data_IF_362276949832
#
_entry.id   IF_362276949832
#
_cell.length_a   1.000
_cell.length_b   1.000
_cell.length_c   1.000
_cell.angle_alpha   90.00
_cell.angle_beta   90.00
_cell.angle_gamma   90.00
#
_symmetry.space_group_name_H-M   'P 1'
#
loop_
_entity.id
_entity.type
_entity.pdbx_description
1 polymer ?
#
# COMPACT_ATOMS: atom_id res chain seq x y z
N UNK A 1 37.34 -12.88 -49.82
CA UNK A 1 36.17 -12.88 -48.74
C UNK A 1 36.44 -13.19 -47.15
N UNK A 2 35.67 -12.21 -46.78
CA UNK A 2 36.23 -12.18 -45.33
C UNK A 2 34.87 -12.76 -44.34
N UNK A 3 34.72 -13.30 -43.37
CA UNK A 3 33.32 -13.94 -42.60
C UNK A 3 32.88 -12.56 -42.15
N UNK A 4 31.36 -11.93 -41.53
CA UNK A 4 31.33 -11.01 -40.70
C UNK A 4 30.74 -12.10 -39.76
N UNK A 5 31.51 -12.06 -38.63
CA UNK A 5 30.40 -12.85 -37.36
C UNK A 5 29.85 -11.61 -36.79
N UNK A 6 28.46 -12.24 -36.90
CA UNK A 6 26.87 -11.39 -36.36
C UNK A 6 26.93 -11.85 -35.15
N UNK A 7 27.36 -10.69 -34.01
CA UNK A 7 26.93 -10.84 -32.83
C UNK A 7 25.78 -11.14 -32.50
N UNK A 8 25.25 -12.04 -31.64
CA UNK A 8 24.11 -12.35 -31.02
C UNK A 8 24.00 -11.62 -29.40
N UNK A 9 22.77 -10.48 -29.69
CA UNK A 9 22.90 -9.86 -28.23
C UNK A 9 21.93 -10.71 -27.66
N UNK A 10 22.60 -10.68 -26.40
CA UNK A 10 21.73 -11.31 -25.56
C UNK A 10 21.14 -10.67 -24.60
N UNK A 11 19.52 -10.87 -24.90
CA UNK A 11 18.84 -9.83 -24.32
C UNK A 11 19.12 -10.77 -22.77
N UNK A 12 18.78 -9.08 -21.85
CA UNK A 12 19.18 -9.11 -20.79
C UNK A 12 17.83 -9.03 -20.25
N UNK A 13 17.72 -10.24 -19.34
CA UNK A 13 16.72 -10.84 -18.35
C UNK A 13 16.62 -9.94 -17.36
N UNK A 14 15.97 -9.08 -17.02
CA UNK A 14 15.65 -7.97 -16.43
C UNK A 14 15.51 -8.69 -14.86
N UNK A 15 16.22 -8.57 -13.97
CA UNK A 15 16.12 -9.07 -12.75
C UNK A 15 15.44 -8.44 -11.89
N UNK A 16 14.14 -9.89 -11.73
CA UNK A 16 12.81 -9.73 -10.91
C UNK A 16 13.15 -9.33 -9.68
N UNK A 17 13.32 -7.48 -9.09
CA UNK A 17 13.40 -7.23 -7.93
C UNK A 17 12.15 -8.43 -7.32
N UNK A 18 13.00 -8.46 -5.73
CA UNK A 18 11.97 -9.47 -5.49
C UNK A 18 11.29 -8.23 -4.34
N UNK A 19 9.74 -8.49 -4.90
CA UNK A 19 9.23 -7.55 -4.55
C UNK A 19 9.03 -7.66 -2.67
N UNK A 20 9.74 -6.87 -2.07
CA UNK A 20 9.74 -6.95 -0.08
C UNK A 20 8.35 -7.58 -0.02
N UNK A 21 8.21 -8.29 0.86
CA UNK A 21 6.85 -8.79 1.39
C UNK A 21 6.25 -7.74 2.05
N UNK A 22 4.76 -7.84 1.41
CA UNK A 22 3.48 -7.78 1.22
C UNK A 22 3.20 -7.61 2.94
N UNK A 23 3.21 -7.06 4.22
CA UNK A 23 2.96 -7.25 4.91
C UNK A 23 2.63 -6.04 6.46
N UNK A 24 1.84 -6.22 6.82
CA UNK A 24 0.66 -5.34 7.89
C UNK A 24 2.11 -4.72 8.72
N UNK A 25 3.27 -5.46 9.28
CA UNK A 25 4.61 -5.19 10.03
C UNK A 25 5.29 -4.16 9.38
N UNK A 26 5.35 -4.36 7.81
CA UNK A 26 6.39 -3.64 7.10
C UNK A 26 5.44 -2.47 7.38
N UNK A 27 3.97 -1.82 7.37
CA UNK A 27 3.45 -0.56 7.26
C UNK A 27 3.63 -0.09 8.47
N UNK A 28 3.29 -1.05 9.40
CA UNK A 28 3.50 -0.61 10.67
C UNK A 28 4.91 0.44 11.53
N UNK A 29 5.82 -0.35 10.99
CA UNK A 29 7.23 0.64 10.94
C UNK A 29 7.37 1.58 9.78
N UNK A 30 6.49 1.58 9.21
CA UNK A 30 7.11 2.72 8.24
C UNK A 30 5.75 4.18 8.60
N UNK A 31 4.62 3.81 8.75
CA UNK A 31 3.64 4.28 9.26
C UNK A 31 4.01 4.84 10.10
N UNK A 32 3.39 6.55 10.51
CA UNK A 32 3.31 6.78 12.20
C UNK A 32 2.39 6.51 12.82
N UNK A 33 2.39 6.41 14.13
CA UNK A 33 1.86 5.71 14.77
C UNK A 33 0.73 6.92 15.77
N UNK A 34 -0.39 6.68 15.99
CA UNK A 34 -1.09 7.50 16.84
C UNK A 34 -0.51 8.58 17.32
N UNK A 35 0.32 8.55 18.54
CA UNK A 35 1.01 9.59 19.53
C UNK A 35 1.98 10.74 18.45
N UNK A 36 2.37 10.02 17.59
CA UNK A 36 3.56 10.83 16.70
C UNK A 36 2.17 11.39 15.44
N UNK A 37 0.71 11.05 15.01
CA UNK A 37 0.13 11.61 14.32
C UNK A 37 -0.59 12.60 15.23
N UNK A 38 -0.65 12.66 16.60
CA UNK A 38 -1.85 13.98 17.31
C UNK A 38 -0.55 14.73 17.48
N UNK A 39 0.36 14.50 17.82
CA UNK A 39 1.69 15.39 18.15
C UNK A 39 2.25 16.28 16.47
N UNK A 40 1.91 15.60 15.56
CA UNK A 40 2.14 16.18 13.90
C UNK A 40 1.06 17.14 13.85
N UNK A 41 -0.35 16.56 13.59
CA UNK A 41 -1.69 17.86 14.05
C UNK A 41 -1.74 19.30 14.74
N UNK A 42 -0.67 18.61 16.40
CA UNK A 42 -0.94 19.92 16.88
C UNK A 42 0.06 20.60 16.71
N UNK A 43 1.60 20.56 16.05
CA UNK A 43 2.39 20.41 15.53
C UNK A 43 2.08 21.47 14.47
N UNK A 44 1.74 21.27 13.43
CA UNK A 44 1.25 22.05 12.06
C UNK A 44 -0.22 22.20 11.80
N UNK A 45 -1.07 22.64 13.10
CA UNK A 45 -2.01 22.82 13.31
C UNK A 45 -2.76 22.42 11.75
N UNK A 46 -3.14 20.86 12.09
CA UNK A 46 -3.75 20.20 10.86
C UNK A 46 -4.77 19.33 11.58
N UNK A 47 -5.60 19.27 11.26
CA UNK A 47 -6.82 18.60 11.37
C UNK A 47 -6.15 16.96 12.16
N UNK A 48 -6.88 16.48 12.73
CA UNK A 48 -6.47 15.02 13.25
C UNK A 48 -7.89 14.14 13.00
N UNK A 49 -7.88 13.00 11.87
CA UNK A 49 -7.93 12.71 11.02
C UNK A 49 -8.97 11.62 12.70
N UNK A 50 -10.69 11.21 12.48
CA UNK A 50 -10.79 9.94 12.71
C UNK A 50 -10.26 8.46 12.95
N UNK A 51 -9.28 8.29 13.45
CA UNK A 51 -8.61 6.72 13.16
C UNK A 51 -9.25 6.14 13.85
N UNK A 52 -10.09 6.33 14.56
CA UNK A 52 -10.31 4.47 15.40
C UNK A 52 -11.76 4.50 14.48
N UNK A 53 -12.56 5.57 14.11
CA UNK A 53 -13.89 5.64 13.07
C UNK A 53 -13.58 5.20 11.89
N UNK A 54 -12.33 5.66 11.03
CA UNK A 54 -11.71 4.80 9.66
C UNK A 54 -11.27 3.49 10.24
N UNK A 55 -10.61 2.70 11.08
CA UNK A 55 -10.47 1.66 11.33
C UNK A 55 -12.24 0.55 11.27
N UNK A 56 -12.75 1.26 12.65
CA UNK A 56 -14.19 0.63 12.48
C UNK A 56 -15.22 0.45 11.42
N UNK A 57 -15.07 1.71 10.46
CA UNK A 57 -15.62 1.85 9.46
C UNK A 57 -15.31 0.72 8.14
N UNK A 58 -13.92 0.24 8.16
CA UNK A 58 -13.51 -0.64 6.81
C UNK A 58 -13.51 -2.12 7.59
N UNK A 59 -13.24 -2.27 8.94
CA UNK A 59 -13.80 -3.34 9.39
C UNK A 59 -15.58 -3.57 9.22
N UNK A 60 -16.42 -2.87 9.63
CA UNK A 60 -17.64 -3.68 9.00
C UNK A 60 -17.81 -3.26 7.93
N UNK A 61 -17.20 -2.19 6.50
CA UNK A 61 -17.82 -2.89 5.13
C UNK A 61 -16.89 -3.85 4.96
N UNK A 62 -15.55 -4.52 5.39
CA UNK A 62 -15.84 -5.95 5.00
C UNK A 62 -16.33 -6.74 5.29
N UNK A 63 -16.76 -6.95 6.39
CA UNK A 63 -18.09 -7.79 6.64
C UNK A 63 -19.12 -7.71 6.24
N UNK A 64 -19.82 -6.41 6.16
CA UNK A 64 -21.29 -6.04 5.27
C UNK A 64 -20.79 -7.03 3.98
N UNK A 65 -19.43 -6.28 2.85
CA UNK A 65 -19.41 -6.93 1.80
C UNK A 65 -19.51 -8.67 1.35
N UNK A 66 -18.80 -9.15 2.74
CA UNK A 66 -19.00 -10.51 2.85
C UNK A 66 -20.22 -11.38 2.61
N UNK A 67 -21.46 -10.52 3.76
CA UNK A 67 -22.54 -11.15 3.73
C UNK A 67 -23.36 -11.17 2.52
N UNK A 68 -23.11 -10.07 1.97
CA UNK A 68 -23.50 -9.84 0.12
C UNK A 68 -23.00 -10.13 -0.66
N UNK A 69 -22.39 -11.75 -0.58
CA UNK A 69 -21.80 -12.73 -1.29
C UNK A 69 -22.13 -14.61 -0.90
N UNK A 70 -23.40 -13.78 0.41
CA UNK A 70 -24.16 -14.96 0.81
C UNK A 70 -25.12 -15.91 -0.22
N UNK A 71 -24.66 -17.03 -0.01
CA UNK A 71 -25.12 -18.18 -1.36
C UNK A 71 -24.67 -17.88 -2.75
N UNK A 72 -23.79 -17.18 -3.16
CA UNK A 72 -23.89 -16.30 -4.46
C UNK A 72 -22.67 -16.82 -4.71
N UNK A 73 -21.17 -17.16 -3.87
CA UNK A 73 -19.74 -18.03 -4.15
C UNK A 73 -20.08 -18.90 -3.04
N UNK A 74 -19.16 -19.82 -3.29
CA UNK A 74 -19.03 -20.49 -2.15
C UNK A 74 -17.35 -20.14 -1.68
N UNK A 75 -17.28 -20.86 -0.42
CA UNK A 75 -16.68 -20.27 0.94
C UNK A 75 -15.18 -20.25 0.40
N UNK A 76 -14.79 -21.09 -0.72
CA UNK A 76 -13.25 -20.89 -0.66
C UNK A 76 -13.05 -19.31 -2.21
N UNK A 77 -14.24 -19.65 -2.92
CA UNK A 77 -13.82 -18.22 -3.61
C UNK A 77 -14.18 -16.64 -2.97
N UNK A 78 -15.07 -16.74 -2.21
CA UNK A 78 -15.39 -15.61 -1.44
C UNK A 78 -13.45 -15.72 -0.05
N UNK A 79 -13.33 -16.56 0.33
CA UNK A 79 -12.11 -16.10 1.01
C UNK A 79 -10.96 -15.59 0.00
N UNK A 80 -10.98 -16.07 -1.13
CA UNK A 80 -9.81 -15.55 -2.14
C UNK A 80 -10.30 -14.28 -2.81
N UNK A 81 -11.38 -14.05 -2.56
CA UNK A 81 -11.91 -12.66 -3.39
C UNK A 81 -11.42 -11.68 -2.28
N UNK A 82 -11.76 -11.79 -0.98
CA UNK A 82 -11.68 -10.98 0.52
C UNK A 82 -9.62 -11.09 0.11
N UNK A 83 -9.90 -11.67 0.85
CA UNK A 83 -7.79 -12.03 0.59
C UNK A 83 -6.91 -11.16 -0.12
N UNK A 84 -7.55 -10.79 -1.36
CA UNK A 84 -7.07 -9.92 -2.85
C UNK A 84 -7.40 -8.41 -2.27
N UNK A 85 -8.56 -7.95 -1.58
CA UNK A 85 -8.89 -6.92 -0.77
C UNK A 85 -8.06 -6.43 0.21
N UNK A 86 -8.12 -7.24 1.39
CA UNK A 86 -7.43 -7.08 2.50
C UNK A 86 -6.03 -6.58 1.66
N UNK A 87 -5.26 -7.25 0.98
CA UNK A 87 -3.90 -7.50 0.51
C UNK A 87 -3.90 -6.04 -0.03
N UNK A 88 -5.13 -5.53 -0.75
CA UNK A 88 -4.72 -4.07 -1.59
C UNK A 88 -4.69 -2.82 -0.77
N UNK A 89 -5.67 -2.73 0.48
CA UNK A 89 -5.52 -2.05 1.75
C UNK A 89 -4.39 -2.08 2.36
N UNK A 90 -4.03 -3.28 2.58
CA UNK A 90 -2.54 -3.49 3.14
C UNK A 90 -1.18 -2.70 2.25
N UNK A 91 -1.48 -2.88 1.11
CA UNK A 91 -0.52 -2.53 0.00
C UNK A 91 -0.47 -1.29 0.25
N UNK A 92 -1.80 -0.53 0.41
CA UNK A 92 -2.06 0.85 0.04
C UNK A 92 -1.40 1.74 1.59
N UNK A 93 -1.18 1.34 2.86
CA UNK A 93 -1.14 1.45 4.16
C UNK A 93 0.84 1.41 3.99
N UNK A 94 1.17 0.37 3.13
CA UNK A 94 3.21 0.04 3.01
C UNK A 94 3.04 0.89 2.64
N UNK A 95 2.56 1.39 1.36
CA UNK A 95 2.84 2.37 0.26
C UNK A 95 3.27 3.82 0.94
N UNK A 96 2.09 3.97 1.27
CA UNK A 96 1.89 5.24 2.25
C UNK A 96 2.90 5.44 3.77
N UNK A 97 3.32 4.69 4.07
CA UNK A 97 4.48 4.25 5.17
C UNK A 97 5.42 5.03 4.31
N UNK A 98 5.88 4.15 2.98
CA UNK A 98 7.46 4.32 2.40
C UNK A 98 7.42 5.73 1.89
N UNK A 99 5.91 6.52 1.27
CA UNK A 99 6.30 7.61 0.73
C UNK A 99 6.30 8.49 2.02
N UNK A 100 5.72 8.52 3.43
CA UNK A 100 5.30 9.37 4.34
C UNK A 100 6.96 9.25 4.51
N UNK A 101 7.90 8.35 4.98
CA UNK A 101 9.64 7.97 5.32
C UNK A 101 10.36 8.38 4.60
N UNK A 102 10.07 8.50 3.13
CA UNK A 102 10.62 9.40 2.32
C UNK A 102 10.44 11.08 2.49
N UNK A 103 9.24 11.41 2.58
CA UNK A 103 8.83 12.84 3.06
C UNK A 103 9.82 13.32 4.00
N UNK A 104 9.85 12.60 4.96
CA UNK A 104 10.51 12.60 6.11
C UNK A 104 11.33 12.89 6.17
N UNK A 105 12.70 12.36 5.62
CA UNK A 105 13.69 12.14 5.03
C UNK A 105 13.76 13.13 4.39
N UNK A 106 13.15 13.79 3.22
CA UNK A 106 13.31 15.09 2.40
C UNK A 106 13.53 16.28 3.63
N UNK A 107 12.27 16.19 4.11
CA UNK A 107 12.24 17.55 5.03
C UNK A 107 13.27 17.75 6.29
N UNK A 108 13.43 16.53 6.69
CA UNK A 108 14.96 16.77 7.40
C UNK A 108 16.73 17.30 6.50
N UNK A 109 16.40 16.74 5.59
CA UNK A 109 18.01 17.32 4.74
C UNK A 109 17.61 18.95 4.20
N UNK A 110 16.15 19.28 4.05
CA UNK A 110 16.18 20.17 3.66
C UNK A 110 16.02 21.59 4.61
N UNK A 111 15.53 21.08 5.90
CA UNK A 111 16.45 21.99 7.11
C UNK A 111 17.73 21.53 7.65
N UNK A 112 17.93 20.69 7.39
CA UNK A 112 19.69 21.01 7.35
C UNK A 112 20.52 21.94 6.82
N UNK A 113 19.91 21.64 5.41
CA UNK A 113 20.78 22.59 4.35
C UNK A 113 20.20 24.42 4.73
N UNK A 114 19.32 24.72 4.99
CA UNK A 114 18.56 25.92 5.81
C UNK A 114 19.60 26.23 6.88
N UNK A 115 20.19 24.87 7.90
CA UNK A 115 21.07 25.66 8.96
C UNK A 115 21.99 26.04 8.15
N UNK A 116 23.13 25.17 7.11
CA UNK A 116 24.54 25.29 6.74
C UNK A 116 24.06 26.72 6.17
N UNK A 117 23.11 27.18 5.01
CA UNK A 117 23.38 27.95 3.88
C UNK A 117 22.82 29.71 4.67
N UNK A 118 22.90 29.43 5.94
CA UNK A 118 23.05 30.90 6.80
C UNK A 118 24.42 31.48 6.64
N UNK A 119 25.24 30.76 6.07
CA UNK A 119 26.62 31.00 6.35
C UNK A 119 27.50 31.85 4.83
N UNK A 120 27.01 31.55 3.82
CA UNK A 120 27.08 32.70 2.79
C UNK A 120 25.68 32.64 1.42
N UNK A 121 25.52 33.56 1.21
CA UNK A 121 24.92 34.35 -0.12
C UNK A 121 23.65 33.52 -1.00
N UNK A 122 22.81 33.68 0.23
CA UNK A 122 20.89 33.94 -0.66
C UNK A 122 19.94 34.47 0.50
N UNK A 123 19.50 34.85 0.69
CA UNK A 123 18.83 35.21 1.58
C UNK A 123 17.35 34.53 0.81
N UNK A 124 16.56 33.62 1.97
CA UNK A 124 15.24 33.59 1.29
C UNK A 124 13.79 34.00 1.09
N UNK A 125 13.07 33.65 0.72
CA UNK A 125 11.80 34.27 0.14
C UNK A 125 11.45 35.41 1.09
N UNK A 126 10.85 36.30 0.10
CA UNK A 126 10.33 37.97 0.76
C UNK A 126 9.26 37.58 2.11
N UNK A 127 9.87 38.57 3.08
CA UNK A 127 9.87 38.98 4.75
C UNK A 127 7.87 38.48 4.25
N UNK A 128 7.46 37.45 5.24
CA UNK A 128 6.23 37.07 5.22
C UNK A 128 5.78 35.89 4.70
N UNK A 129 6.84 34.97 3.92
CA UNK A 129 6.54 34.23 2.94
C UNK A 129 7.02 32.62 3.55
N UNK A 130 6.21 31.81 3.25
CA UNK A 130 7.07 30.52 3.74
C UNK A 130 8.22 29.90 2.96
N UNK A 131 9.48 29.47 3.88
CA UNK A 131 10.82 29.03 3.65
C UNK A 131 10.55 27.45 2.66
N UNK A 132 10.87 27.15 1.70
CA UNK A 132 11.07 25.75 0.97
C UNK A 132 11.23 24.83 1.60
N UNK A 133 12.43 24.98 3.11
CA UNK A 133 12.29 23.84 4.09
C UNK A 133 10.72 24.07 4.87
N UNK A 134 10.19 25.14 5.54
CA UNK A 134 8.63 24.94 5.81
C UNK A 134 7.97 24.04 4.98
N UNK A 135 7.57 24.38 3.56
CA UNK A 135 6.46 23.64 2.96
C UNK A 135 6.94 22.33 3.15
N UNK A 136 7.96 22.05 2.57
CA UNK A 136 8.49 20.62 2.71
C UNK A 136 8.49 19.53 4.36
N UNK A 137 8.49 20.43 5.18
CA UNK A 137 7.85 20.02 6.50
C UNK A 137 6.47 19.84 6.83
N UNK A 138 5.37 20.99 6.21
CA UNK A 138 4.06 20.93 5.82
C UNK A 138 3.99 19.85 5.27
N UNK A 139 4.21 19.51 3.81
CA UNK A 139 4.07 18.25 3.32
C UNK A 139 4.26 16.78 4.27
N UNK A 140 5.09 17.16 4.66
CA UNK A 140 5.60 15.62 5.56
C UNK A 140 4.06 15.44 6.37
N UNK A 141 3.79 16.65 7.11
CA UNK A 141 3.07 16.29 8.31
C UNK A 141 1.82 15.94 7.69
N UNK A 142 1.28 16.49 6.45
CA UNK A 142 0.15 15.85 6.07
C UNK A 142 0.28 14.34 5.91
N UNK A 143 1.46 14.06 5.29
CA UNK A 143 2.02 12.58 4.91
C UNK A 143 1.96 11.64 6.04
N UNK A 144 2.29 12.17 7.19
CA UNK A 144 1.95 11.40 8.22
C UNK A 144 0.67 11.32 8.57
N UNK A 145 -0.32 12.00 8.75
CA UNK A 145 -1.76 11.79 8.60
C UNK A 145 -2.66 10.59 7.73
N UNK A 146 -1.94 10.81 6.46
CA UNK A 146 -2.51 10.24 5.56
C UNK A 146 -2.00 8.67 5.33
N UNK A 147 -0.87 9.04 5.68
CA UNK A 147 -0.39 7.06 6.06
C UNK A 147 -0.89 6.28 7.16
N UNK A 148 -1.36 7.74 8.38
CA UNK A 148 -1.42 6.44 9.40
C UNK A 148 -2.91 6.55 9.40
N UNK A 149 -3.84 7.27 8.50
CA UNK A 149 -5.38 6.72 8.00
C UNK A 149 -5.40 5.47 7.01
N UNK A 150 -4.30 5.32 6.56
CA UNK A 150 -4.71 3.95 5.38
C UNK A 150 -3.82 3.22 6.05
N UNK A 151 -3.13 2.89 7.25
CA UNK A 151 -2.41 1.95 8.16
C UNK A 151 -4.24 1.49 8.92
N UNK A 152 -4.95 2.84 9.39
CA UNK A 152 -5.98 2.28 10.16
C UNK A 152 -6.79 1.40 9.28
N UNK A 153 -7.16 2.09 7.99
CA UNK A 153 -8.30 1.54 7.55
C UNK A 153 -7.71 -0.19 6.99
N UNK A 154 -6.43 -0.87 7.04
CA UNK A 154 -6.06 -1.94 6.69
C UNK A 154 -6.05 -2.85 7.77
N UNK A 155 -5.50 -2.35 9.00
CA UNK A 155 -5.81 -2.77 10.92
C UNK A 155 -7.29 -3.08 10.41
N UNK A 156 -8.59 -2.52 10.65
CA UNK A 156 -9.75 -2.63 10.30
C UNK A 156 -10.08 -3.75 9.17
N UNK A 157 -9.59 -3.69 8.05
CA UNK A 157 -9.86 -4.88 7.09
C UNK A 157 -9.09 -6.33 7.63
N UNK A 158 -8.06 -6.52 8.38
CA UNK A 158 -7.36 -7.53 9.03
C UNK A 158 -8.19 -8.08 9.97
N UNK A 159 -8.56 -6.80 10.88
CA UNK A 159 -9.70 -7.71 11.85
C UNK A 159 -10.75 -8.17 11.42
N UNK A 160 -11.32 -7.25 10.63
CA UNK A 160 -12.56 -8.23 9.65
C UNK A 160 -12.05 -9.56 9.04
N UNK A 161 -11.27 -9.45 8.21
CA UNK A 161 -10.81 -10.66 7.89
C UNK A 161 -10.70 -11.68 8.75
N UNK A 162 -9.86 -11.99 9.52
CA UNK A 162 -9.36 -12.49 10.41
C UNK A 162 -10.89 -13.35 11.46
N UNK A 163 -11.83 -12.51 11.29
CA UNK A 163 -13.06 -12.48 12.31
C UNK A 163 -14.05 -13.46 11.26
N UNK A 164 -14.14 -12.83 10.00
CA UNK A 164 -14.76 -13.68 9.09
C UNK A 164 -14.54 -15.22 8.24
N UNK A 165 -12.61 -15.56 8.43
CA UNK A 165 -12.25 -16.30 7.94
C UNK A 165 -11.68 -17.58 9.05
N UNK A 166 -11.79 -17.08 10.07
CA UNK A 166 -10.43 -17.39 11.66
C UNK A 166 -8.91 -17.87 11.28
N UNK A 167 -8.73 -17.16 10.34
CA UNK A 167 -7.48 -16.95 10.02
C UNK A 167 -6.61 -15.72 10.02
N UNK A 168 -5.59 -15.68 9.95
CA UNK A 168 -4.49 -14.24 10.34
C UNK A 168 -4.47 -14.29 8.78
N UNK A 169 -4.41 -13.36 8.62
CA UNK A 169 -4.38 -12.54 6.82
C UNK A 169 -2.66 -12.66 6.62
N UNK A 170 -2.21 -13.11 5.47
CA UNK A 170 -1.10 -13.32 5.02
C UNK A 170 -0.64 -12.56 3.34
N UNK A 171 0.42 -12.40 2.62
CA UNK A 171 0.43 -12.23 1.56
C UNK A 171 0.32 -13.32 0.60
N UNK A 172 -0.51 -13.18 -0.43
CA UNK A 172 -0.63 -13.90 -1.32
C UNK A 172 0.62 -14.59 -2.27
N UNK A 173 1.03 -15.57 -2.17
CA UNK A 173 2.11 -16.37 -2.95
C UNK A 173 1.38 -16.99 -3.65
N UNK A 174 2.20 -16.80 -5.14
CA UNK A 174 1.22 -17.59 -6.41
C UNK A 174 1.52 -19.01 -5.89
N UNK A 175 1.25 -19.97 -6.08
CA UNK A 175 1.42 -21.59 -6.04
C UNK A 175 2.04 -21.67 -7.74
N UNK A 176 2.89 -22.30 -7.81
CA UNK A 176 3.03 -22.52 -9.58
C UNK A 176 2.01 -23.58 -10.01
N UNK A 177 1.59 -23.11 -11.21
CA UNK A 177 0.17 -24.18 -11.50
C UNK A 177 1.44 -25.22 -12.30
N UNK A 178 0.55 -26.61 -11.65
CA UNK A 178 0.63 -27.79 -12.58
C UNK A 178 -0.31 -28.10 -13.57
N UNK A 179 0.22 -29.12 -14.36
CA UNK A 179 -0.62 -28.78 -15.88
C UNK A 179 -1.64 -29.54 -15.69
N UNK A 180 -2.79 -29.16 -16.12
CA UNK A 180 -4.42 -29.42 -16.33
C UNK A 180 -4.43 -30.17 -17.36
N UNK A 181 -5.28 -31.52 -17.46
CA UNK A 181 -5.77 -32.67 -18.17
C UNK A 181 -7.23 -32.96 -18.19
N UNK A 182 -7.47 -32.22 -19.75
CA UNK A 182 -8.27 -33.15 -20.87
C UNK A 182 -9.35 -34.29 -20.10
N UNK A 183 -10.75 -33.18 -19.92
CA UNK A 183 -11.92 -33.88 -19.88
C UNK A 183 -13.07 -32.89 -20.49
N UNK A 184 -13.14 -33.36 -22.19
CA UNK A 184 -13.71 -32.60 -22.99
C UNK A 184 -15.17 -33.03 -23.43
N UNK A 185 -15.73 -33.67 -23.24
CA UNK A 185 -16.99 -34.46 -23.39
C UNK A 185 -18.64 -34.10 -22.95
N UNK A 186 -18.39 -34.16 -21.73
CA UNK A 186 -19.92 -33.24 -21.03
C UNK A 186 -19.46 -31.77 -20.80
N UNK A 187 -18.40 -31.77 -20.57
CA UNK A 187 -18.41 -30.07 -20.98
C UNK A 187 -18.76 -29.37 -21.88
N UNK A 188 -19.46 -29.91 -23.23
CA UNK A 188 -19.94 -29.08 -24.14
C UNK A 188 -21.55 -28.63 -24.40
N UNK A 189 -22.18 -29.75 -23.75
CA UNK A 189 -23.19 -29.62 -22.93
C UNK A 189 -23.81 -28.56 -21.91
N UNK A 190 -22.70 -28.74 -21.20
CA UNK A 190 -22.54 -27.44 -19.58
C UNK A 190 -22.03 -25.87 -20.41
N UNK A 191 -21.33 -26.04 -21.03
CA UNK A 191 -20.39 -25.11 -21.92
C UNK A 191 -21.52 -24.02 -22.78
N UNK A 192 -22.35 -25.04 -23.34
CA UNK A 192 -23.31 -24.24 -24.06
C UNK A 192 -24.62 -22.71 -22.75
N UNK A 193 -24.65 -23.39 -21.72
CA UNK A 193 -24.60 -22.23 -20.34
C UNK A 193 -23.68 -21.43 -19.83
N UNK A 194 -22.80 -21.52 -20.44
CA UNK A 194 -22.15 -20.00 -20.85
C UNK A 194 -21.82 -19.56 -22.16
N UNK A 195 -22.51 -19.52 -22.78
CA UNK A 195 -22.68 -18.75 -24.24
C UNK A 195 -24.21 -17.95 -24.59
N UNK A 196 -23.94 -16.72 -24.16
CA UNK A 196 -25.55 -16.42 -24.95
C UNK A 196 -25.35 -16.26 -26.20
#
# INVERSE_FOLDING_TARGET
MAFKRSAKTASAKGSKTSRAALTIEAARLLCPNEMVAEKVAAAFALPLPDFQGIRETHESVLRQAWNAFDESLNERATMMHFQRITGALVSSALGAGRFYSQKVTEAKDATARLANEHRDEDRDAPVGFDSKADRTRQFAAEMALQAYALLAAAEGALTAYKEITGEDWKAYEAQAEGPATVERRSAAAELSAFQS
#
